data_IF_308204911575
#
_entry.id   IF_308204911575
#
_cell.length_a   1.000
_cell.length_b   1.000
_cell.length_c   1.000
_cell.angle_alpha   90.00
_cell.angle_beta   90.00
_cell.angle_gamma   90.00
#
_symmetry.space_group_name_H-M   'P 1'
#
loop_
_entity.id
_entity.type
_entity.pdbx_description
1 polymer ?
#
# COMPACT_ATOMS: atom_id res chain seq x y z
N UNK A 1 -5.24 15.15 8.17
CA UNK A 1 -4.53 15.44 9.34
C UNK A 1 -3.13 15.39 8.56
N UNK A 2 -1.97 16.21 8.61
CA UNK A 2 -0.67 15.83 8.80
C UNK A 2 0.02 16.52 10.36
N UNK A 3 0.85 15.65 10.85
CA UNK A 3 1.25 15.87 12.13
C UNK A 3 1.82 15.30 13.20
N UNK A 4 0.88 13.97 13.12
CA UNK A 4 1.31 13.21 14.00
C UNK A 4 1.99 12.05 12.60
N UNK A 5 2.71 10.76 13.49
CA UNK A 5 3.10 9.53 13.29
C UNK A 5 2.80 9.06 14.39
N UNK A 6 1.96 7.43 14.06
CA UNK A 6 1.60 6.65 15.05
C UNK A 6 2.61 5.88 15.27
N UNK A 7 2.93 5.46 16.63
CA UNK A 7 3.95 3.98 17.12
C UNK A 7 3.03 2.73 16.22
N UNK A 8 3.87 1.54 16.08
CA UNK A 8 3.97 0.68 15.21
C UNK A 8 2.98 0.72 13.78
N UNK A 9 2.95 2.01 13.29
CA UNK A 9 1.85 2.27 11.80
C UNK A 9 2.97 2.32 10.72
N UNK A 10 2.54 1.65 9.59
CA UNK A 10 3.42 1.57 8.29
C UNK A 10 2.85 3.15 7.60
N UNK A 11 3.66 3.81 6.82
CA UNK A 11 2.67 4.38 5.72
C UNK A 11 3.66 4.15 4.55
N UNK A 12 2.84 3.73 3.46
CA UNK A 12 3.12 3.68 2.28
C UNK A 12 3.30 4.50 1.40
N UNK A 13 3.77 4.62 0.44
CA UNK A 13 3.92 5.57 -0.82
C UNK A 13 4.44 5.31 -1.86
N UNK A 14 3.73 5.29 -3.08
CA UNK A 14 4.46 5.03 -4.39
C UNK A 14 4.83 6.14 -5.07
N UNK A 15 6.25 5.81 -6.38
CA UNK A 15 5.99 6.66 -7.26
C UNK A 15 5.14 7.36 -8.01
N UNK A 16 5.31 8.43 -8.94
CA UNK A 16 4.18 8.72 -9.91
C UNK A 16 3.88 7.93 -11.01
N UNK A 17 5.23 6.92 -11.06
CA UNK A 17 5.43 6.27 -12.28
C UNK A 17 4.54 4.46 -11.73
N UNK A 18 4.35 4.66 -10.11
CA UNK A 18 3.94 3.41 -9.53
C UNK A 18 4.59 2.25 -9.58
N UNK A 19 6.24 2.37 -9.83
CA UNK A 19 7.34 1.51 -10.39
C UNK A 19 8.04 1.18 -8.88
N UNK A 20 7.85 1.95 -7.77
CA UNK A 20 8.55 2.04 -6.60
C UNK A 20 7.85 2.36 -5.72
N UNK A 21 7.59 1.26 -4.06
CA UNK A 21 7.26 1.29 -3.14
C UNK A 21 8.05 2.00 -2.23
N UNK A 22 7.80 3.26 -1.39
CA UNK A 22 8.52 3.14 -0.19
C UNK A 22 7.27 2.97 1.31
N UNK A 23 7.75 2.29 1.88
CA UNK A 23 7.23 1.90 3.35
C UNK A 23 8.01 2.84 4.54
N UNK A 24 7.62 3.68 5.60
CA UNK A 24 7.99 4.41 6.63
C UNK A 24 7.29 3.94 7.73
N UNK A 25 8.06 3.02 8.57
CA UNK A 25 7.17 2.78 9.80
C UNK A 25 8.21 3.18 11.06
N UNK A 26 7.32 3.95 12.16
CA UNK A 26 7.45 4.54 13.68
C UNK A 26 7.46 3.19 14.13
N UNK A 27 8.27 3.07 14.53
CA UNK A 27 8.34 1.28 15.66
C UNK A 27 8.43 1.69 17.09
N UNK A 28 8.51 2.90 17.82
CA UNK A 28 8.01 3.46 19.16
C UNK A 28 9.67 4.30 19.53
N UNK A 29 10.63 3.81 18.91
CA UNK A 29 11.93 4.26 18.97
C UNK A 29 12.42 5.14 18.20
N UNK A 30 12.09 4.89 17.25
CA UNK A 30 12.41 5.35 15.54
C UNK A 30 11.55 4.91 14.44
N UNK A 31 12.37 5.13 13.70
CA UNK A 31 11.60 5.10 12.13
C UNK A 31 12.88 4.59 10.91
N UNK A 32 12.04 3.15 10.71
CA UNK A 32 12.39 2.93 10.21
C UNK A 32 12.02 3.10 8.18
N UNK A 33 13.22 2.78 7.53
CA UNK A 33 12.50 3.19 6.09
C UNK A 33 12.85 1.88 4.58
N UNK A 34 11.48 0.98 4.18
CA UNK A 34 12.27 0.09 3.71
C UNK A 34 11.82 0.28 2.26
N UNK A 35 12.30 0.31 0.80
CA UNK A 35 11.87 0.89 -0.48
C UNK A 35 11.77 -0.99 -1.27
N UNK A 36 10.75 -1.17 -2.11
CA UNK A 36 10.26 -2.24 -3.15
C UNK A 36 10.50 -1.39 -4.55
N UNK A 37 10.97 -2.14 -5.31
CA UNK A 37 10.76 -1.92 -7.27
C UNK A 37 10.62 -3.32 -7.10
N UNK A 38 9.68 -3.28 -8.56
CA UNK A 38 9.27 -4.50 -9.01
C UNK A 38 10.21 -5.27 -10.12
N UNK A 39 10.99 -5.94 -10.67
CA UNK A 39 11.61 -6.55 -11.78
C UNK A 39 10.71 -6.15 -12.74
N UNK A 40 9.42 -6.35 -13.01
CA UNK A 40 8.50 -5.78 -14.24
C UNK A 40 7.49 -5.19 -13.70
N UNK A 41 6.86 -4.61 -14.35
CA UNK A 41 5.70 -4.01 -14.29
C UNK A 41 5.62 -2.11 -13.24
N UNK A 42 4.74 -2.54 -12.56
CA UNK A 42 4.17 -1.33 -12.13
C UNK A 42 3.18 -2.10 -10.69
N UNK A 43 3.57 -1.32 -9.44
CA UNK A 43 2.36 -1.82 -8.34
C UNK A 43 1.41 -0.88 -8.87
N UNK A 44 0.00 -2.06 -8.38
CA UNK A 44 -1.57 -2.02 -8.43
C UNK A 44 -1.86 -0.50 -7.27
N UNK A 45 -2.21 0.83 -7.49
CA UNK A 45 -2.06 1.80 -7.10
C UNK A 45 -3.29 2.72 -7.01
N UNK A 46 -4.16 2.22 -6.75
CA UNK A 46 -5.54 3.03 -6.71
C UNK A 46 -5.44 4.54 -7.42
N UNK A 47 -6.01 4.81 -8.55
CA UNK A 47 -5.67 6.36 -9.11
C UNK A 47 -6.87 7.53 -7.90
N UNK A 48 -7.80 7.27 -7.61
CA UNK A 48 -8.61 8.20 -6.14
C UNK A 48 -7.35 8.30 -5.38
N UNK A 49 -6.35 7.25 -5.14
CA UNK A 49 -5.49 7.62 -3.85
C UNK A 49 -4.33 8.76 -4.55
N UNK A 50 -4.59 9.52 -5.99
CA UNK A 50 -3.83 10.33 -6.48
C UNK A 50 -4.31 11.08 -6.81
N UNK A 51 -4.93 12.26 -5.75
CA UNK A 51 -5.29 13.31 -5.10
C UNK A 51 -5.83 13.62 -3.59
N UNK A 52 -6.15 15.05 -3.37
CA UNK A 52 -6.37 14.77 -2.18
C UNK A 52 -7.25 13.92 -1.19
N UNK A 53 -7.62 13.24 -1.55
CA UNK A 53 -8.02 11.59 -0.92
C UNK A 53 -7.83 11.29 0.50
N UNK A 54 -8.48 10.84 1.17
CA UNK A 54 -7.91 10.21 2.27
C UNK A 54 -6.82 9.18 2.67
N UNK A 55 -6.11 9.21 3.42
CA UNK A 55 -5.05 7.92 3.44
C UNK A 55 -6.19 6.71 3.67
N UNK A 56 -5.66 5.64 3.03
CA UNK A 56 -6.48 4.75 3.12
C UNK A 56 -5.88 3.48 4.03
N UNK A 57 -6.26 2.93 4.66
CA UNK A 57 -5.39 1.67 5.47
C UNK A 57 -5.74 0.12 4.59
N UNK A 58 -4.58 -0.32 4.56
CA UNK A 58 -4.72 -1.78 4.29
C UNK A 58 -4.93 -2.71 4.98
N UNK A 59 -5.68 -4.12 4.72
CA UNK A 59 -5.38 -4.68 5.28
C UNK A 59 -4.31 -5.50 5.17
N UNK A 60 -3.63 -6.70 6.54
CA UNK A 60 -2.69 -7.38 5.93
C UNK A 60 -2.43 -8.40 4.66
N UNK A 61 -3.92 -9.23 3.86
CA UNK A 61 -3.80 -9.40 2.92
C UNK A 61 -3.51 -8.63 1.59
N UNK A 62 -3.96 -7.75 1.77
CA UNK A 62 -4.10 -6.58 0.81
C UNK A 62 -2.82 -5.94 0.89
N UNK A 63 -2.06 -5.76 2.01
CA UNK A 63 -0.82 -5.03 2.40
C UNK A 63 0.25 -6.29 1.39
N UNK A 64 0.20 -7.73 1.78
CA UNK A 64 1.10 -8.76 1.23
C UNK A 64 0.88 -8.91 -0.10
N UNK A 65 -0.48 -8.67 -0.63
CA UNK A 65 -0.59 -8.50 -2.19
C UNK A 65 -0.50 -7.26 -3.04
N UNK A 66 -0.15 -5.86 -2.12
CA UNK A 66 0.16 -5.41 -2.73
C UNK A 66 2.02 -5.25 -2.84
N UNK A 67 2.38 -5.89 -1.84
CA UNK A 67 3.82 -6.85 -1.87
C UNK A 67 3.81 -7.76 -3.04
N UNK A 68 4.53 -8.58 -3.36
CA UNK A 68 4.37 -9.00 -4.84
C UNK A 68 4.36 -8.39 -5.70
N UNK A 69 3.12 -8.14 -5.75
CA UNK A 69 2.95 -6.40 -6.87
C UNK A 69 1.19 -6.77 -7.51
N UNK A 70 0.50 -7.75 -6.72
CA UNK A 70 -1.11 -7.89 -6.96
C UNK A 70 -1.95 -6.76 -6.94
N UNK A 71 -3.30 -7.02 -7.60
CA UNK A 71 -4.30 -5.80 -7.40
C UNK A 71 -4.93 -6.19 -5.96
N UNK A 72 -4.46 -5.30 -4.89
CA UNK A 72 -4.77 -5.58 -3.67
C UNK A 72 -6.13 -5.30 -3.56
N UNK A 73 -6.60 -4.10 -4.12
CA UNK A 73 -7.96 -3.38 -4.09
C UNK A 73 -9.38 -4.43 -4.43
N UNK A 74 -8.83 -5.36 -4.85
CA UNK A 74 -10.13 -6.47 -5.37
C UNK A 74 -9.81 -7.94 -5.50
N UNK A 75 -9.25 -7.89 -3.93
CA UNK A 75 -8.90 -9.87 -3.08
C UNK A 75 -9.98 -10.01 -2.25
N UNK A 76 -10.63 -8.65 -1.60
CA UNK A 76 -12.00 -9.58 -0.92
C UNK A 76 -12.81 -10.32 -2.18
N UNK A 77 -13.26 -9.03 -3.33
CA UNK A 77 -13.98 -9.21 -4.09
C UNK A 77 -13.65 -10.81 -5.62
N UNK A 78 -11.95 -11.25 -5.08
CA UNK A 78 -11.51 -11.99 -5.75
C UNK A 78 -11.80 -13.23 -5.00
N UNK A 79 -11.81 -13.37 -3.83
CA UNK A 79 -12.16 -14.81 -3.22
C UNK A 79 -13.51 -15.35 -3.06
N UNK A 80 -14.66 -14.82 -3.42
CA UNK A 80 -15.95 -15.75 -3.90
C UNK A 80 -16.53 -15.70 -5.34
N UNK A 81 -15.89 -16.86 -5.91
CA UNK A 81 -16.61 -17.11 -7.66
C UNK A 81 -18.07 -17.13 -7.59
N UNK A 82 -18.79 -16.16 -7.53
CA UNK A 82 -20.19 -16.17 -7.44
C UNK A 82 -20.89 -16.31 -9.08
N UNK A 83 -21.13 -17.55 -9.12
CA UNK A 83 -22.29 -17.41 -10.47
C UNK A 83 -23.71 -16.42 -10.40
N UNK A 84 -23.72 -16.01 -11.11
CA UNK A 84 -25.10 -15.48 -11.72
C UNK A 84 -26.17 -17.06 -12.15
#
# INVERSE_FOLDING_TARGET
MFGCAQAHHGYLFTNARGRRIKLLVHDGFGVWRAARRLNQGRFAWTREASGATPPMTLTQPQFDALMLGLPWPRLEQMQAITRM
#
